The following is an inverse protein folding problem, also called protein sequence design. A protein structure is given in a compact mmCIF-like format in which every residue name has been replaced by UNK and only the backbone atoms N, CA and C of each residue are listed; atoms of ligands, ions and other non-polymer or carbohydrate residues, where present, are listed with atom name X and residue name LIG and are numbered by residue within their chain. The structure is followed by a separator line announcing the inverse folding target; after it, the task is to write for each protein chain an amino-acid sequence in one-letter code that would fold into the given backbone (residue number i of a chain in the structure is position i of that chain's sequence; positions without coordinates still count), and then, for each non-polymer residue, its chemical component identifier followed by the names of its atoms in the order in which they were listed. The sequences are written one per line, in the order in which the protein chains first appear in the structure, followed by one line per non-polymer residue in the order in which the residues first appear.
data_IF_022205310781
#
_entry.id   IF_022205310781
#
_cell.length_a   1.000
_cell.length_b   1.000
_cell.length_c   1.000
_cell.angle_alpha   90.00
_cell.angle_beta   90.00
_cell.angle_gamma   90.00
#
_symmetry.space_group_name_H-M   'P 1'
#
loop_
_entity.id
_entity.type
_entity.pdbx_description
1 polymer ?
#
# COMPACT_ATOMS: atom_id res chain seq x y z
N UNK A 1 -10.53 -2.46 -4.17
CA UNK A 1 -11.85 -2.31 -3.76
C UNK A 1 -12.32 -0.88 -3.75
N UNK A 2 -13.43 -0.72 -4.81
CA UNK A 2 -14.03 0.36 -5.41
C UNK A 2 -14.65 1.24 -3.99
N UNK A 3 -15.38 0.38 -2.98
CA UNK A 3 -15.95 0.69 -1.67
C UNK A 3 -14.82 1.71 -0.99
N UNK A 4 -13.92 1.35 -0.27
CA UNK A 4 -12.92 1.56 0.31
C UNK A 4 -12.37 3.49 -0.24
N UNK A 5 -12.12 3.18 -1.68
CA UNK A 5 -11.86 4.63 -1.47
C UNK A 5 -13.15 5.87 -1.89
N UNK A 6 -14.49 5.47 -2.32
CA UNK A 6 -15.67 6.15 -2.53
C UNK A 6 -15.77 6.33 -0.60
N UNK A 7 -15.26 5.65 0.52
CA UNK A 7 -16.04 6.03 1.81
C UNK A 7 -14.91 6.82 1.91
N UNK A 8 -13.25 6.70 1.78
CA UNK A 8 -12.32 7.43 2.02
C UNK A 8 -12.88 8.95 1.58
N UNK A 9 -12.98 9.09 0.65
CA UNK A 9 -13.31 10.63 -0.05
C UNK A 9 -14.43 11.14 0.09
N UNK A 10 -15.84 10.84 0.67
CA UNK A 10 -16.69 11.27 1.40
C UNK A 10 -16.59 11.40 2.29
N UNK A 11 -15.97 10.52 3.76
CA UNK A 11 -15.73 11.13 4.72
C UNK A 11 -14.27 12.42 5.04
N UNK A 12 -13.73 12.30 3.94
CA UNK A 12 -12.42 13.36 3.47
C UNK A 12 -13.23 14.74 3.00
N UNK A 13 -14.39 14.60 2.76
CA UNK A 13 -14.95 15.91 2.03
C UNK A 13 -15.98 16.67 2.57
N UNK A 14 -16.69 15.40 3.62
CA UNK A 14 -17.39 15.89 4.86
C UNK A 14 -17.33 16.36 6.05
N UNK A 15 -15.85 16.08 6.51
CA UNK A 15 -14.90 16.85 7.61
C UNK A 15 -14.66 18.49 7.56
N UNK A 16 -15.16 18.92 8.38
CA UNK A 16 -15.18 20.05 8.02
C UNK A 16 -13.23 20.71 9.55
N UNK A 17 -12.53 20.21 8.40
CA UNK A 17 -10.92 20.61 8.39
C UNK A 17 -10.33 19.91 7.25
N UNK A 18 -8.58 19.76 7.64
CA UNK A 18 -7.59 19.57 6.61
C UNK A 18 -7.63 18.29 6.36
N UNK A 19 -8.08 17.23 5.13
CA UNK A 19 -8.29 16.29 4.56
C UNK A 19 -6.85 15.98 4.23
N UNK A 20 -6.18 14.25 4.28
CA UNK A 20 -5.19 14.12 3.58
C UNK A 20 -5.24 12.74 2.95
N UNK A 21 -5.31 12.77 1.35
CA UNK A 21 -5.49 11.63 0.63
C UNK A 21 -4.64 10.95 -0.25
N UNK A 22 -4.14 9.66 0.05
CA UNK A 22 -2.98 9.37 -0.59
C UNK A 22 -3.33 7.99 -1.33
N UNK A 23 -3.08 8.24 -2.81
CA UNK A 23 -3.32 7.40 -3.68
C UNK A 23 -2.71 6.53 -4.29
N UNK A 24 -2.52 5.27 -4.57
CA UNK A 24 -1.36 4.16 -4.84
C UNK A 24 -1.46 4.52 -6.41
N UNK A 25 -0.78 5.38 -7.62
CA UNK A 25 -1.06 5.60 -8.52
C UNK A 25 0.07 4.77 -9.86
N UNK A 26 -0.47 3.77 -10.20
CA UNK A 26 0.88 3.35 -11.39
C UNK A 26 1.26 3.93 -12.12
N UNK A 27 2.51 4.40 -12.52
CA UNK A 27 3.13 4.88 -13.85
C UNK A 27 3.79 4.29 -14.71
N UNK A 28 4.03 4.65 -15.99
CA UNK A 28 4.70 4.28 -16.77
C UNK A 28 6.02 4.26 -16.38
N UNK A 29 6.67 5.04 -15.32
CA UNK A 29 8.03 4.82 -14.69
C UNK A 29 8.65 4.03 -14.08
N UNK A 30 6.74 3.16 -13.57
CA UNK A 30 7.43 1.95 -12.71
C UNK A 30 7.79 0.79 -13.76
N UNK A 31 7.53 1.01 -15.34
CA UNK A 31 7.55 -0.21 -15.82
C UNK A 31 7.00 -1.17 -15.88
N UNK A 32 5.55 -1.63 -15.42
CA UNK A 32 5.24 -2.79 -15.32
C UNK A 32 5.02 -3.37 -16.24
N UNK A 33 5.67 -4.86 -16.01
CA UNK A 33 5.91 -5.76 -17.16
C UNK A 33 4.64 -6.35 -17.83
N UNK A 34 3.77 -6.56 -17.47
CA UNK A 34 2.13 -6.59 -17.51
C UNK A 34 1.77 -5.08 -17.88
N UNK A 35 2.52 -4.41 -18.35
CA UNK A 35 1.65 -3.40 -19.16
C UNK A 35 0.83 -2.50 -18.29
N UNK A 36 0.82 -0.69 -19.26
CA UNK A 36 -0.46 0.24 -18.00
C UNK A 36 -1.97 -0.21 -18.22
N UNK A 37 -2.31 -0.83 -19.56
CA UNK A 37 -3.38 -1.84 -19.26
C UNK A 37 -3.84 -2.41 -18.10
N UNK A 38 -2.91 -3.15 -17.22
CA UNK A 38 -3.31 -3.68 -16.37
C UNK A 38 -3.21 -2.49 -14.90
N UNK A 39 -2.98 -1.63 -15.17
CA UNK A 39 -2.01 -1.02 -13.92
C UNK A 39 -3.54 -1.11 -12.53
N UNK A 40 -4.74 -1.07 -12.92
CA UNK A 40 -5.65 -1.48 -11.84
C UNK A 40 -5.54 -2.92 -11.42
N UNK A 41 -4.81 -3.71 -12.17
CA UNK A 41 -4.79 -5.15 -11.12
C UNK A 41 -3.50 -4.92 -10.65
N UNK A 42 -2.50 -3.86 -10.95
CA UNK A 42 -0.87 -3.69 -10.34
C UNK A 42 -2.11 -2.98 -8.83
N UNK A 43 -2.66 -1.83 -8.62
CA UNK A 43 -2.73 -1.18 -7.67
C UNK A 43 -3.56 -2.41 -6.58
N UNK A 44 -4.27 -3.42 -7.21
CA UNK A 44 -5.00 -4.49 -6.20
C UNK A 44 -3.88 -5.31 -6.06
N UNK A 45 -2.94 -5.65 -6.83
CA UNK A 45 -1.32 -6.66 -6.14
C UNK A 45 -1.07 -5.90 -5.37
N UNK A 46 -0.44 -4.76 -5.36
CA UNK A 46 -0.09 -3.73 -4.13
C UNK A 46 -0.52 -3.63 -2.67
N UNK A 47 -1.85 -3.82 -2.46
CA UNK A 47 -2.54 -3.93 -1.79
C UNK A 47 -2.44 -5.66 -1.34
N UNK A 48 -3.08 -6.62 -1.75
CA UNK A 48 -2.57 -7.88 -1.88
C UNK A 48 -1.79 -8.33 -0.89
N UNK A 49 -0.41 -7.68 -1.70
CA UNK A 49 0.95 -8.34 -1.16
C UNK A 49 1.58 -7.44 -0.32
N UNK A 50 1.03 -6.67 0.44
CA UNK A 50 1.41 -5.68 1.57
C UNK A 50 2.19 -4.37 1.45
N UNK A 51 2.49 -4.00 0.02
CA UNK A 51 3.38 -2.84 -0.36
C UNK A 51 2.47 -1.71 -0.03
N UNK A 52 1.10 -1.42 -0.19
CA UNK A 52 0.78 -0.51 -0.13
C UNK A 52 -0.71 -0.96 0.87
N UNK A 53 -1.24 0.11 2.08
CA UNK A 53 -1.94 -0.75 3.01
C UNK A 53 -3.15 0.62 2.87
N UNK A 54 -4.51 -0.03 2.97
CA UNK A 54 -5.59 0.77 2.94
C UNK A 54 -5.70 0.76 4.13
N UNK A 55 -5.95 2.39 4.74
CA UNK A 55 -6.60 2.63 6.16
C UNK A 55 -6.97 4.32 6.23
N UNK A 56 -7.68 4.49 7.40
CA UNK A 56 -8.64 5.66 7.10
C UNK A 56 -8.22 6.22 9.25
N UNK A 57 -8.03 7.31 8.97
CA UNK A 57 -7.72 7.94 10.17
C UNK A 57 -9.06 8.84 10.55
N UNK A 58 -9.96 9.06 11.41
CA UNK A 58 -11.24 10.12 11.19
C UNK A 58 -11.20 10.43 12.96
N UNK A 59 -10.64 11.99 12.99
CA UNK A 59 -10.62 12.64 13.96
C UNK A 59 -11.83 12.64 15.25
N UNK A 60 -12.95 12.70 14.18
CA UNK A 60 -14.31 12.73 14.74
C UNK A 60 -14.61 11.33 15.52
N UNK A 61 -13.99 10.79 15.51
CA UNK A 61 -14.01 9.34 16.16
C UNK A 61 -13.59 9.33 17.49
N UNK A 62 -12.17 10.00 17.52
CA UNK A 62 -11.64 10.37 18.69
C UNK A 62 -12.23 10.87 19.79
N UNK A 63 -12.95 12.44 19.09
CA UNK A 63 -14.22 12.93 20.24
C UNK A 63 -15.63 12.00 20.85
N UNK A 64 -15.72 11.06 19.93
CA UNK A 64 -16.92 10.43 20.31
C UNK A 64 -16.54 9.20 21.17
N UNK A 65 -14.97 9.32 22.02
CA UNK A 65 -14.14 8.05 22.40
C UNK A 65 -14.42 6.76 21.87
N UNK A 66 -13.85 6.46 20.66
CA UNK A 66 -13.49 5.28 19.67
C UNK A 66 -12.19 5.53 19.23
N UNK A 67 -11.88 4.38 18.55
CA UNK A 67 -10.36 4.21 17.81
C UNK A 67 -10.53 4.94 16.80
N UNK A 68 -9.85 5.99 16.38
CA UNK A 68 -9.69 6.91 15.15
C UNK A 68 -8.83 6.40 13.82
N UNK A 69 -8.32 5.36 14.56
CA UNK A 69 -7.60 4.19 12.96
C UNK A 69 -8.55 3.32 12.64
N UNK A 70 -8.72 3.31 11.39
CA UNK A 70 -9.41 1.89 10.98
C UNK A 70 -8.37 1.62 9.86
N UNK A 71 -7.92 0.30 9.47
CA UNK A 71 -7.19 -0.54 9.09
C UNK A 71 -8.20 -1.41 7.59
N UNK A 72 -8.39 -0.99 6.87
CA UNK A 72 -9.19 -1.43 5.69
C UNK A 72 -8.72 -2.31 4.83
N UNK A 73 -7.16 -2.21 4.49
CA UNK A 73 -6.79 -3.91 3.90
C UNK A 73 -6.58 -4.90 4.99
N UNK A 74 -7.09 -6.25 4.37
CA UNK A 74 -6.87 -7.45 4.82
C UNK A 74 -5.66 -7.79 5.20
N UNK A 75 -5.17 -8.60 5.94
CA UNK A 75 -3.93 -8.99 6.47
C UNK A 75 -3.32 -9.99 4.69
N UNK A 76 -2.40 -9.32 4.55
CA UNK A 76 -1.07 -9.06 3.42
C UNK A 76 -0.59 -10.67 3.29
N UNK A 77 -0.74 -11.11 1.73
CA UNK A 77 0.10 -12.59 1.40
C UNK A 77 1.39 -11.95 0.87
N UNK A 78 2.10 -12.33 2.25
CA UNK A 78 3.52 -12.16 1.69
C UNK A 78 4.62 -13.13 1.18
N UNK A 79 3.72 -14.21 0.77
CA UNK A 79 4.60 -15.19 -0.13
C UNK A 79 4.20 -14.10 -2.10
N UNK A 80 3.49 -13.11 -1.94
CA UNK A 80 3.27 -12.68 -3.32
C UNK A 80 4.42 -11.17 -3.34
N UNK A 81 4.61 -10.88 -2.27
CA UNK A 81 4.96 -9.30 -1.93
C UNK A 81 6.69 -9.26 -2.93
N UNK A 82 7.92 -10.30 -2.88
CA UNK A 82 9.08 -10.43 -3.97
C UNK A 82 8.52 -10.72 -5.31
N UNK A 83 7.47 -11.02 -5.82
CA UNK A 83 6.87 -11.46 -7.15
C UNK A 83 5.71 -9.91 -8.16
N UNK A 84 5.61 -9.11 -7.11
CA UNK A 84 5.34 -8.07 -6.77
C UNK A 84 6.38 -6.71 -7.32
N UNK A 85 7.61 -7.02 -6.67
CA UNK A 85 8.55 -5.93 -6.58
C UNK A 85 9.12 -6.38 -8.15
N UNK A 86 9.50 -7.97 -8.61
CA UNK A 86 9.90 -8.35 -9.64
C UNK A 86 9.07 -7.96 -11.30
N UNK A 87 7.55 -7.79 -10.88
CA UNK A 87 6.86 -7.24 -11.78
C UNK A 87 7.10 -5.81 -12.49
N UNK A 88 7.55 -5.38 -11.83
CA UNK A 88 8.29 -3.58 -12.35
C UNK A 88 9.72 -3.74 -12.26
N UNK A 89 9.95 -3.00 -13.66
CA UNK A 89 11.42 -2.60 -14.47
C UNK A 89 12.05 -1.65 -13.15
N UNK A 90 11.45 -1.32 -12.31
CA UNK A 90 11.84 -0.27 -11.25
C UNK A 90 13.29 -0.96 -10.35
N UNK A 91 12.15 -2.11 -10.43
CA UNK A 91 13.06 -3.01 -9.19
C UNK A 91 13.68 -4.35 -9.74
N UNK A 92 13.35 -4.31 -10.86
CA UNK A 92 14.05 -6.10 -11.63
C UNK A 92 15.49 -5.46 -12.45
N UNK A 93 15.53 -3.82 -12.67
CA UNK A 93 16.32 -3.18 -13.34
C UNK A 93 17.78 -3.25 -12.13
N UNK A 94 17.55 -3.24 -11.46
CA UNK A 94 18.26 -3.24 -9.98
C UNK A 94 19.20 -4.41 -9.98
N UNK A 95 17.92 -5.66 -10.03
CA UNK A 95 18.61 -7.38 -9.80
C UNK A 95 19.29 -7.82 -11.05
N UNK A 96 19.29 -6.93 -12.37
CA UNK A 96 19.88 -7.22 -13.28
C UNK A 96 21.42 -6.68 -12.94
N UNK A 97 21.63 -5.07 -12.42
CA UNK A 97 23.05 -4.72 -12.61
C UNK A 97 23.76 -5.15 -10.94
N UNK A 98 23.11 -5.67 -10.19
CA UNK A 98 23.50 -5.55 -9.16
C UNK A 98 22.44 -6.46 -8.00
N UNK A 99 22.78 -7.85 -8.57
CA UNK A 99 22.34 -8.70 -8.32
C UNK A 99 22.32 -9.35 -6.66
N UNK A 100 23.64 -9.06 -5.91
CA UNK A 100 23.75 -9.44 -4.78
C UNK A 100 23.06 -8.39 -3.67
N UNK A 101 23.30 -6.73 -4.13
CA UNK A 101 22.92 -5.88 -3.44
C UNK A 101 20.95 -5.84 -4.00
N UNK A 102 20.73 -5.62 -4.82
CA UNK A 102 19.49 -6.25 -5.03
C UNK A 102 18.51 -7.10 -4.01
N UNK A 103 19.19 -8.02 -4.08
CA UNK A 103 18.90 -9.32 -2.73
C UNK A 103 18.76 -8.69 -1.48
N UNK A 104 19.47 -8.00 -1.07
CA UNK A 104 19.86 -7.34 0.33
C UNK A 104 18.57 -6.29 -0.14
N UNK A 105 18.67 -5.57 -0.52
CA UNK A 105 17.73 -4.37 -0.42
C UNK A 105 16.28 -4.78 -0.78
N UNK A 106 15.73 -5.49 -1.75
CA UNK A 106 14.40 -6.35 -1.69
C UNK A 106 13.98 -6.73 -0.20
N UNK A 107 15.06 -7.95 0.22
CA UNK A 107 14.61 -8.24 1.61
C UNK A 107 14.53 -7.35 2.58
N UNK A 108 15.52 -6.61 2.64
CA UNK A 108 14.97 -5.04 3.37
C UNK A 108 13.22 -4.71 3.38
N UNK A 109 13.09 -4.53 2.28
CA UNK A 109 12.32 -3.70 1.66
C UNK A 109 10.96 -4.40 2.48
N UNK A 110 10.86 -5.95 2.34
CA UNK A 110 9.56 -7.26 2.80
C UNK A 110 9.90 -6.77 4.53
N UNK A 111 11.40 -6.50 4.83
CA UNK A 111 11.19 -6.31 6.34
C UNK A 111 10.18 -5.26 6.85
N UNK A 112 11.05 -4.08 6.11
CA UNK A 112 10.10 -2.79 6.76
C UNK A 112 8.21 -2.86 6.19
N UNK A 113 7.98 -3.41 5.03
CA UNK A 113 6.54 -3.60 4.48
C UNK A 113 5.80 -4.54 6.18
N UNK A 114 6.79 -5.59 6.31
CA UNK A 114 6.22 -6.30 7.79
C UNK A 114 6.38 -5.26 8.77
N UNK A 115 6.76 -4.78 9.31
CA UNK A 115 6.86 -3.93 10.43
C UNK A 115 5.82 -2.67 10.04
N UNK A 116 5.62 -2.03 9.05
CA UNK A 116 4.77 -1.09 8.91
C UNK A 116 3.57 -1.52 9.00
N UNK A 117 2.98 -2.55 8.53
CA UNK A 117 1.85 -3.23 8.47
C UNK A 117 1.70 -3.53 10.48
N UNK A 118 2.40 -4.06 11.21
CA UNK A 118 2.20 -4.53 12.58
C UNK A 118 2.26 -3.00 13.26
N UNK A 119 3.11 -2.16 12.96
CA UNK A 119 2.49 -0.72 13.33
C UNK A 119 1.33 -0.58 13.32
N UNK A 120 0.31 -0.62 11.57
CA UNK A 120 -0.89 -0.09 11.52
C UNK A 120 -1.79 -1.15 12.26
N UNK A 121 -1.52 -2.40 12.74
CA UNK A 121 -2.26 -3.29 13.00
C UNK A 121 -2.39 -2.73 14.47
N UNK A 122 -1.33 -2.56 15.10
CA UNK A 122 -1.32 -2.00 16.56
C UNK A 122 -2.26 -0.91 16.54
N UNK A 123 -2.60 -0.03 16.11
CA UNK A 123 -2.98 1.16 16.00
C UNK A 123 -4.18 0.84 15.46
N UNK A 124 -4.71 0.05 15.17
CA UNK A 124 -6.67 -0.07 14.72
C UNK A 124 -7.26 -1.19 15.96
N UNK A 125 -6.16 -1.71 17.06
CA UNK A 125 -6.90 -2.70 18.07
C UNK A 125 -6.83 -1.59 19.00
#
# INVERSE_FOLDING_TARGET
CPVQYMNAIKEAEAYDGPSLIIAYAPCINHGLKAGMGLSQKEEKLAVECGYWHLYRYNPLLEEAGKNPFSLDSKEPDWTRFQDFLKGEVRFSSLAKLYPDTAGELLAKTEEFAKIRYNTYKKLAE
#
